data_IF_050632596333
#
_entry.id   IF_050632596333
#
_cell.length_a   1.000
_cell.length_b   1.000
_cell.length_c   1.000
_cell.angle_alpha   90.00
_cell.angle_beta   90.00
_cell.angle_gamma   90.00
#
_symmetry.space_group_name_H-M   'P 1'
#
loop_
_entity.id
_entity.type
_entity.pdbx_description
1 polymer ?
#
# COMPACT_ATOMS: atom_id res chain seq x y z
N UNK A 1 7.06 -3.89 -3.11
CA UNK A 1 7.10 -3.52 -1.59
C UNK A 1 7.44 -2.29 -1.88
N UNK A 2 8.85 -1.48 -2.68
CA UNK A 2 9.33 -0.41 -2.49
C UNK A 2 8.47 0.67 -3.00
N UNK A 3 8.23 0.23 -4.53
CA UNK A 3 6.78 0.88 -5.07
C UNK A 3 5.72 1.22 -3.95
N UNK A 4 5.09 0.19 -3.59
CA UNK A 4 4.20 0.88 -2.35
C UNK A 4 4.56 1.96 -1.23
N UNK A 5 5.54 1.83 -0.81
CA UNK A 5 5.79 2.34 -0.12
C UNK A 5 5.87 4.18 -0.61
N UNK A 6 6.64 4.14 -1.76
CA UNK A 6 6.89 5.72 -2.44
C UNK A 6 5.28 6.17 -2.63
N UNK A 7 4.06 4.92 -2.97
CA UNK A 7 2.54 5.74 -3.09
C UNK A 7 2.25 5.92 -1.59
N UNK A 8 2.41 5.35 -0.34
CA UNK A 8 2.06 5.02 0.54
C UNK A 8 2.62 6.96 1.17
N UNK A 9 3.75 7.13 0.72
CA UNK A 9 4.36 8.38 1.09
C UNK A 9 3.89 9.40 0.73
N UNK A 10 4.17 9.40 -0.62
CA UNK A 10 3.58 10.32 -1.70
C UNK A 10 1.68 10.69 -1.03
N UNK A 11 0.93 9.83 -1.00
CA UNK A 11 -0.27 9.89 -0.26
C UNK A 11 -0.50 10.70 0.85
N UNK A 12 0.24 10.21 1.44
CA UNK A 12 0.74 11.56 3.34
C UNK A 12 1.05 12.77 2.85
N UNK A 13 2.06 12.66 1.96
CA UNK A 13 3.08 13.96 2.05
C UNK A 13 1.72 14.79 1.26
N UNK A 14 1.10 14.29 0.03
CA UNK A 14 0.02 14.98 -0.88
C UNK A 14 -1.29 15.31 0.22
N UNK A 15 -1.94 14.46 1.26
CA UNK A 15 -2.72 14.62 2.03
C UNK A 15 -2.36 16.17 3.10
N UNK A 16 -1.18 16.25 3.39
CA UNK A 16 -0.71 17.07 4.33
C UNK A 16 -0.58 18.25 3.53
N UNK A 17 -0.39 18.48 2.70
CA UNK A 17 0.00 19.45 1.44
C UNK A 17 -1.35 20.01 1.48
N UNK A 18 -2.38 18.84 0.96
CA UNK A 18 -3.55 19.86 0.32
C UNK A 18 -4.57 20.21 1.66
N UNK A 19 -4.52 19.73 3.05
CA UNK A 19 -4.69 20.26 3.98
C UNK A 19 -4.43 21.71 4.39
N UNK A 20 -2.79 22.14 4.30
CA UNK A 20 -2.39 23.51 5.06
C UNK A 20 -3.15 24.25 3.50
N UNK A 21 -3.11 23.74 2.45
CA UNK A 21 -3.81 24.19 1.22
C UNK A 21 -5.13 24.53 1.29
N UNK A 22 -5.77 24.04 2.33
CA UNK A 22 -6.75 24.34 2.17
C UNK A 22 -7.35 25.15 3.23
N UNK A 23 -6.40 25.53 4.25
CA UNK A 23 -6.13 26.57 5.26
C UNK A 23 -5.82 27.78 5.04
N UNK A 24 -4.44 27.57 3.79
CA UNK A 24 -3.79 28.52 3.30
C UNK A 24 -3.25 28.64 2.32
N UNK A 25 -4.51 28.94 1.20
CA UNK A 25 -3.79 28.81 -0.18
C UNK A 25 -2.46 29.60 -0.63
N UNK A 26 -2.33 30.16 -0.20
CA UNK A 26 -1.00 31.04 -0.49
C UNK A 26 0.40 30.71 0.11
N UNK A 27 0.39 28.92 0.83
CA UNK A 27 1.50 28.53 1.10
C UNK A 27 2.67 27.90 -0.33
N UNK A 28 3.61 28.13 -0.36
CA UNK A 28 4.60 27.63 -1.77
C UNK A 28 5.28 26.56 -1.30
N UNK A 29 5.38 26.27 0.21
CA UNK A 29 5.98 25.05 0.45
C UNK A 29 4.77 24.06 0.11
N UNK A 30 3.53 23.93 0.65
CA UNK A 30 2.44 23.08 0.85
C UNK A 30 1.75 22.88 -0.88
N UNK A 31 1.98 24.15 -1.64
CA UNK A 31 1.73 24.03 -3.12
C UNK A 31 3.19 23.23 -3.81
N UNK A 32 3.95 22.81 -3.47
CA UNK A 32 5.57 22.39 -3.69
C UNK A 32 5.44 20.41 -3.04
N UNK A 33 4.98 21.01 -1.89
CA UNK A 33 4.78 19.59 -1.46
C UNK A 33 3.65 18.55 -1.98
N UNK A 34 2.13 19.26 -2.66
CA UNK A 34 1.45 18.63 -3.00
C UNK A 34 1.47 18.14 -4.35
N UNK A 35 2.60 19.22 -5.14
CA UNK A 35 2.62 18.68 -6.85
C UNK A 35 3.55 17.61 -6.75
N UNK A 36 4.53 18.08 -6.01
CA UNK A 36 5.59 16.32 -6.24
C UNK A 36 5.01 15.23 -5.72
N UNK A 37 3.98 15.49 -4.94
CA UNK A 37 3.02 14.31 -4.31
C UNK A 37 2.20 13.80 -5.23
N UNK A 38 1.45 14.52 -5.97
CA UNK A 38 0.72 14.49 -7.73
C UNK A 38 1.32 14.02 -8.79
N UNK A 39 3.07 13.99 -8.75
CA UNK A 39 3.88 13.59 -10.09
C UNK A 39 4.29 12.28 -9.51
N UNK A 40 4.64 12.23 -8.31
CA UNK A 40 4.87 10.84 -7.44
C UNK A 40 3.87 9.74 -7.90
N UNK A 41 2.27 10.20 -7.73
CA UNK A 41 1.23 8.93 -8.09
C UNK A 41 0.76 9.40 -9.28
N UNK A 42 1.12 10.15 -10.53
CA UNK A 42 0.64 9.63 -11.47
C UNK A 42 1.92 8.80 -12.40
N UNK A 43 2.84 8.73 -11.55
CA UNK A 43 3.86 8.24 -12.69
C UNK A 43 4.28 6.87 -11.83
N UNK A 44 4.17 6.44 -10.68
CA UNK A 44 4.52 5.50 -10.36
C UNK A 44 3.25 4.07 -9.79
N UNK A 45 2.05 5.00 -10.04
CA UNK A 45 0.95 4.23 -9.60
C UNK A 45 0.58 3.24 -11.10
N UNK A 46 0.90 3.19 -12.01
CA UNK A 46 1.15 3.20 -13.38
C UNK A 46 2.16 1.79 -13.19
N UNK A 47 3.30 2.19 -12.65
CA UNK A 47 4.27 0.95 -12.61
C UNK A 47 4.02 -0.39 -11.36
N UNK A 48 3.47 0.64 -10.26
CA UNK A 48 3.42 -0.53 -9.33
C UNK A 48 1.80 -1.05 -9.84
N UNK A 49 1.10 -0.66 -10.80
CA UNK A 49 -0.15 -2.02 -11.47
C UNK A 49 0.70 -2.91 -12.05
N UNK A 50 1.78 -2.47 -13.40
CA UNK A 50 2.17 -3.05 -14.12
C UNK A 50 3.07 -4.48 -13.27
N UNK A 51 3.96 -4.29 -12.04
CA UNK A 51 4.62 -4.94 -11.30
C UNK A 51 3.96 -5.56 -10.28
N UNK A 52 2.44 -5.22 -10.25
CA UNK A 52 0.99 -6.61 -9.79
C UNK A 52 0.91 -7.44 -10.51
N UNK A 53 0.79 -7.15 -12.03
CA UNK A 53 0.60 -7.67 -12.76
C UNK A 53 1.88 -9.28 -13.07
N UNK A 54 2.92 -8.56 -13.11
CA UNK A 54 3.96 -9.70 -13.20
C UNK A 54 4.10 -10.50 -11.94
N UNK A 55 3.93 -9.85 -10.62
CA UNK A 55 3.41 -10.87 -9.64
C UNK A 55 2.48 -11.82 -9.29
N UNK A 56 1.47 -11.39 -9.85
CA UNK A 56 0.28 -12.14 -10.31
C UNK A 56 0.60 -13.19 -11.56
N UNK A 57 1.08 -13.23 -11.95
CA UNK A 57 1.69 -14.31 -13.05
C UNK A 57 2.31 -14.90 -12.33
N UNK A 58 3.38 -14.74 -11.67
CA UNK A 58 4.35 -15.45 -10.48
C UNK A 58 3.59 -16.27 -10.01
N UNK A 59 2.50 -15.36 -9.35
CA UNK A 59 1.75 -16.44 -7.99
C UNK A 59 1.05 -17.25 -8.52
N UNK A 60 0.38 -17.26 -9.61
CA UNK A 60 -0.26 -18.81 -10.17
C UNK A 60 0.72 -19.41 -10.62
N UNK A 61 2.12 -19.10 -11.13
CA UNK A 61 2.66 -20.73 -11.70
C UNK A 61 3.27 -20.85 -10.13
N UNK A 62 3.29 -20.57 -9.13
CA UNK A 62 4.15 -21.50 -8.10
C UNK A 62 3.22 -21.36 -6.36
N UNK A 63 2.10 -20.55 -6.64
CA UNK A 63 0.61 -20.57 -6.00
C UNK A 63 -0.59 -20.79 -6.15
N UNK A 64 -0.85 -21.57 -7.11
CA UNK A 64 -1.92 -21.58 -7.98
C UNK A 64 -3.35 -21.53 -7.11
N UNK A 65 -3.29 -22.55 -6.21
CA UNK A 65 -4.35 -22.15 -5.44
C UNK A 65 -4.41 -20.97 -4.66
N UNK A 66 -3.76 -19.83 -4.14
CA UNK A 66 -3.81 -18.54 -3.92
C UNK A 66 -4.45 -17.79 -5.16
N UNK A 67 -4.06 -18.03 -5.89
CA UNK A 67 -4.42 -17.39 -6.93
C UNK A 67 -5.90 -17.39 -7.37
N UNK A 68 -6.51 -18.98 -7.24
CA UNK A 68 -8.29 -19.36 -7.87
C UNK A 68 -8.69 -18.76 -6.31
N UNK A 69 -8.01 -19.00 -5.07
CA UNK A 69 -9.18 -17.98 -3.75
C UNK A 69 -8.79 -16.26 -3.63
N UNK A 70 -8.09 -15.73 -4.24
CA UNK A 70 -8.14 -14.04 -5.30
C UNK A 70 -9.24 -14.24 -5.46
N UNK A 71 -9.40 -15.03 -7.18
CA UNK A 71 -9.87 -14.50 -7.94
C UNK A 71 -11.33 -15.50 -7.83
N UNK A 72 -11.60 -16.21 -6.97
CA UNK A 72 -12.77 -16.78 -6.28
C UNK A 72 -13.85 -18.23 -7.23
N UNK A 73 -12.82 -18.55 -7.85
CA UNK A 73 -12.30 -19.68 -8.53
C UNK A 73 -12.57 -20.86 -7.99
N UNK A 74 -14.05 -21.07 -7.93
CA UNK A 74 -14.11 -22.93 -7.03
C UNK A 74 -13.73 -23.90 -8.33
N UNK A 75 -14.97 -23.50 -9.37
CA UNK A 75 -14.92 -24.67 -10.42
C UNK A 75 -13.71 -24.01 -11.75
N UNK A 76 -13.07 -25.13 -12.10
CA UNK A 76 -12.06 -24.92 -13.30
C UNK A 76 -12.75 -24.64 -14.70
N UNK A 77 -12.42 -23.68 -15.19
CA UNK A 77 -13.17 -22.58 -16.72
C UNK A 77 -12.29 -23.15 -17.97
N UNK A 78 -12.60 -24.85 -18.69
CA UNK A 78 -11.68 -24.64 -19.61
C UNK A 78 -11.88 -24.08 -21.32
N UNK A 79 -12.58 -23.21 -20.69
CA UNK A 79 -13.26 -21.81 -22.09
C UNK A 79 -12.41 -20.35 -21.80
N UNK A 80 -11.82 -20.22 -20.87
CA UNK A 80 -11.68 -18.90 -20.16
C UNK A 80 -12.58 -18.87 -18.62
N UNK A 81 -11.65 -17.84 -17.81
CA UNK A 81 -12.48 -17.57 -16.46
C UNK A 81 -13.07 -16.13 -16.40
N UNK A 82 -14.28 -15.94 -15.67
CA UNK A 82 -14.44 -14.75 -15.63
C UNK A 82 -13.70 -13.74 -14.51
N UNK A 83 -13.87 -12.89 -14.29
CA UNK A 83 -13.45 -12.08 -13.52
C UNK A 83 -14.45 -11.86 -12.52
N UNK A 84 -14.17 -12.18 -11.66
CA UNK A 84 -15.74 -11.56 -10.44
C UNK A 84 -15.38 -10.51 -9.91
N UNK A 85 -15.99 -9.43 -10.35
CA UNK A 85 -15.83 -7.49 -9.49
C UNK A 85 -15.96 -8.06 -8.30
N UNK A 86 -17.34 -8.39 -8.39
CA UNK A 86 -17.70 -8.86 -6.63
C UNK A 86 -18.74 -9.80 -6.44
N UNK A 87 -19.10 -10.32 -5.04
CA UNK A 87 -19.45 -11.70 -4.72
C UNK A 87 -19.42 -12.25 -2.95
N UNK A 88 -19.54 -12.53 -2.91
CA UNK A 88 -19.80 -13.08 -1.45
C UNK A 88 -19.28 -14.64 -1.46
N UNK A 89 -18.39 -15.13 -1.83
CA UNK A 89 -17.73 -16.45 -1.39
C UNK A 89 -18.33 -17.44 -0.18
N UNK A 90 -18.72 -18.28 -0.95
CA UNK A 90 -19.36 -19.61 -0.03
C UNK A 90 -18.60 -21.01 -0.13
N UNK A 91 -17.71 -20.73 1.24
CA UNK A 91 -17.31 -22.01 0.72
C UNK A 91 -17.38 -23.18 1.00
N UNK A 92 -18.42 -23.62 1.83
CA UNK A 92 -18.85 -24.58 2.15
C UNK A 92 -19.94 -24.87 1.23
N UNK A 93 -20.42 -23.94 0.07
CA UNK A 93 -20.99 -24.61 -0.67
C UNK A 93 -20.23 -24.41 -2.55
N UNK A 94 -18.84 -24.21 -1.96
CA UNK A 94 -17.86 -24.21 -3.14
C UNK A 94 -18.68 -23.26 -4.71
N UNK A 95 -18.99 -21.97 -4.15
CA UNK A 95 -19.84 -20.55 -4.98
C UNK A 95 -19.57 -19.21 -4.59
N UNK A 96 -19.47 -18.68 -5.68
CA UNK A 96 -19.73 -17.11 -4.98
C UNK A 96 -20.84 -16.97 -5.60
N UNK A 97 -22.08 -16.26 -4.42
CA UNK A 97 -23.30 -16.07 -4.40
C UNK A 97 -23.58 -14.17 -4.66
N UNK A 98 -24.52 -14.04 -5.56
CA UNK A 98 -24.57 -13.06 -5.88
C UNK A 98 -22.87 -12.13 -6.98
N UNK A 99 -22.65 -12.60 -7.60
CA UNK A 99 -21.33 -12.55 -8.06
C UNK A 99 -21.73 -11.45 -9.51
N UNK A 100 -20.95 -10.49 -9.70
CA UNK A 100 -20.48 -9.51 -10.85
C UNK A 100 -19.54 -9.92 -11.76
N UNK A 101 -19.73 -10.78 -12.54
CA UNK A 101 -19.01 -11.36 -13.34
C UNK A 101 -18.60 -10.84 -14.73
N UNK A 102 -17.46 -10.28 -15.46
CA UNK A 102 -16.62 -9.76 -16.21
C UNK A 102 -16.21 -11.08 -17.15
N UNK A 103 -16.58 -11.83 -18.37
CA UNK A 103 -16.68 -13.00 -18.81
C UNK A 103 -14.88 -12.92 -19.25
N UNK A 104 -14.47 -14.30 -19.27
CA UNK A 104 -12.92 -14.40 -19.61
C UNK A 104 -12.24 -12.95 -19.15
N UNK A 105 -11.85 -12.39 -18.62
CA UNK A 105 -10.93 -11.10 -18.46
C UNK A 105 -10.28 -12.02 -16.94
N UNK A 106 -10.53 -13.20 -16.84
CA UNK A 106 -9.29 -13.08 -15.80
C UNK A 106 -8.32 -13.87 -16.52
N UNK A 107 -8.97 -14.74 -17.30
CA UNK A 107 -7.64 -15.09 -18.59
C UNK A 107 -6.84 -14.34 -18.95
N UNK A 108 -7.55 -13.46 -19.62
CA UNK A 108 -7.19 -12.23 -20.50
C UNK A 108 -5.86 -11.56 -19.44
N UNK A 109 -6.29 -11.46 -18.15
CA UNK A 109 -5.41 -10.91 -17.20
C UNK A 109 -3.89 -12.17 -16.51
N UNK A 110 -4.60 -13.13 -16.75
CA UNK A 110 -3.00 -13.91 -15.97
C UNK A 110 -2.49 -14.85 -16.80
N UNK A 111 -3.10 -15.25 -18.01
CA UNK A 111 -2.94 -15.84 -19.55
C UNK A 111 -2.23 -15.19 -20.37
N UNK A 112 -2.76 -13.95 -20.55
CA UNK A 112 -2.47 -13.06 -21.79
C UNK A 112 -4.05 -13.59 -22.99
N UNK A 113 -4.62 -14.29 -22.92
CA UNK A 113 -5.36 -14.95 -23.77
C UNK A 113 -6.53 -15.68 -23.05
N UNK A 114 -8.20 -14.54 -23.69
CA UNK A 114 -9.56 -14.68 -23.28
C UNK A 114 -9.69 -16.47 -23.13
N UNK A 115 -8.84 -17.00 -24.26
CA UNK A 115 -9.88 -18.26 -24.09
C UNK A 115 -8.69 -19.24 -23.28
N UNK A 116 -8.15 -18.63 -22.54
CA UNK A 116 -6.90 -19.96 -22.03
C UNK A 116 -7.28 -20.55 -20.66
N UNK A 117 -7.33 -21.66 -19.96
CA UNK A 117 -8.31 -22.68 -19.64
C UNK A 117 -7.70 -22.07 -18.10
N UNK A 118 -8.49 -22.12 -17.13
CA UNK A 118 -8.01 -21.93 -15.55
C UNK A 118 -8.36 -22.58 -14.44
N UNK A 119 -7.48 -23.44 -13.98
CA UNK A 119 -8.34 -23.83 -13.20
C UNK A 119 -8.84 -23.63 -12.14
N UNK A 120 -9.44 -24.45 -11.04
CA UNK A 120 -10.41 -23.75 -9.92
C UNK A 120 -9.89 -24.54 -8.70
N UNK A 121 -10.57 -24.53 -7.46
CA UNK A 121 -10.08 -25.13 -6.21
C UNK A 121 -10.50 -26.64 -6.32
N UNK A 122 -11.32 -26.77 -7.29
CA UNK A 122 -11.57 -28.23 -7.43
C UNK A 122 -10.71 -29.86 -8.03
N UNK A 123 -9.94 -28.50 -8.20
CA UNK A 123 -8.05 -29.60 -8.97
C UNK A 123 -7.80 -29.58 -7.44
N UNK A 124 -7.88 -29.46 -6.12
CA UNK A 124 -6.99 -29.22 -4.96
C UNK A 124 -7.90 -29.81 -3.73
N UNK A 125 -7.70 -30.43 -2.70
CA UNK A 125 -7.95 -31.26 -1.96
C UNK A 125 -8.23 -30.09 -0.89
N UNK A 126 -9.50 -30.65 -0.49
CA UNK A 126 -10.29 -29.83 0.85
C UNK A 126 -9.67 -29.05 2.16
N UNK A 127 -8.80 -30.20 2.23
CA UNK A 127 -7.28 -29.99 3.44
C UNK A 127 -6.36 -28.56 2.99
N UNK A 128 -6.05 -28.39 1.83
CA UNK A 128 -5.16 -27.70 1.12
C UNK A 128 -5.59 -25.84 0.71
N UNK A 129 -6.93 -26.20 0.78
CA UNK A 129 -7.87 -24.90 0.52
C UNK A 129 -7.33 -24.01 1.19
N UNK A 130 -7.14 -22.35 0.91
CA UNK A 130 -7.01 -21.28 1.27
C UNK A 130 -8.49 -21.16 1.72
N UNK A 131 -8.23 -19.94 2.97
CA UNK A 131 -9.58 -19.09 3.68
C UNK A 131 -9.80 -18.32 2.19
N UNK A 132 -11.22 -18.74 1.46
CA UNK A 132 -10.91 -18.03 0.35
C UNK A 132 -12.01 -16.85 0.75
N UNK A 133 -12.79 -17.03 1.95
CA UNK A 133 -13.38 -14.82 1.80
C UNK A 133 -12.68 -14.29 1.85
N UNK A 134 -11.52 -14.61 2.76
CA UNK A 134 -10.88 -13.50 3.38
C UNK A 134 -10.03 -13.19 2.52
N UNK A 135 -9.03 -14.10 1.47
CA UNK A 135 -8.21 -14.01 0.57
C UNK A 135 -9.02 -13.01 -0.34
N UNK A 136 -10.56 -13.75 -0.89
CA UNK A 136 -11.04 -12.66 -1.84
C UNK A 136 -11.63 -11.33 -1.60
N UNK A 137 -11.74 -10.75 -0.49
CA UNK A 137 -12.28 -9.66 -0.30
C UNK A 137 -10.86 -8.93 -0.23
N UNK A 138 -9.86 -9.22 0.61
CA UNK A 138 -8.57 -8.32 0.75
C UNK A 138 -8.01 -8.29 -0.12
N UNK A 139 -7.78 -9.00 -1.12
CA UNK A 139 -7.53 -8.56 -2.75
C UNK A 139 -8.34 -7.49 -3.09
N UNK A 140 -9.31 -7.83 -3.15
CA UNK A 140 -10.22 -6.37 -3.80
C UNK A 140 -10.28 -5.10 -3.78
N UNK A 141 -9.86 -5.38 -2.01
CA UNK A 141 -10.05 -3.82 -1.14
C UNK A 141 -8.29 -3.32 -1.96
N UNK A 142 -7.25 -4.33 -1.79
CA UNK A 142 -6.26 -3.69 -2.57
C UNK A 142 -6.22 -3.49 -3.69
N UNK A 143 -6.72 -3.88 -4.66
CA UNK A 143 -6.31 -3.58 -6.29
C UNK A 143 -7.75 -2.61 -6.14
N UNK A 144 -8.73 -2.36 -6.09
CA UNK A 144 -9.75 -1.28 -5.87
C UNK A 144 -9.35 0.01 -5.44
N UNK A 145 -8.34 0.10 -4.27
CA UNK A 145 -7.51 1.15 -3.63
C UNK A 145 -6.50 1.52 -5.00
N UNK A 146 -6.15 0.33 -5.33
CA UNK A 146 -4.56 1.05 -6.46
C UNK A 146 -5.54 1.61 -8.05
N UNK A 147 -6.79 0.86 -8.20
CA UNK A 147 -7.38 1.72 -9.04
C UNK A 147 -7.74 3.46 -8.75
N UNK A 148 -8.32 3.50 -7.41
CA UNK A 148 -8.79 4.79 -6.87
C UNK A 148 -7.39 5.73 -7.01
N UNK A 149 -6.09 5.13 -6.66
CA UNK A 149 -4.77 5.83 -6.85
C UNK A 149 -4.63 6.34 -8.14
N UNK A 150 -4.79 5.45 -8.97
CA UNK A 150 -4.60 5.81 -10.66
C UNK A 150 -5.24 6.82 -10.71
N UNK A 151 -6.83 6.40 -10.53
CA UNK A 151 -7.68 7.43 -11.13
C UNK A 151 -7.61 8.98 -10.07
N UNK A 152 -6.92 9.18 -9.38
CA UNK A 152 -6.68 10.46 -8.26
C UNK A 152 -5.30 10.52 -8.80
N UNK A 153 -4.25 10.26 -9.31
CA UNK A 153 -3.18 10.38 -10.23
C UNK A 153 -3.74 11.01 -11.40
N UNK A 154 -4.21 10.58 -12.52
CA UNK A 154 -4.81 10.96 -13.26
C UNK A 154 -5.70 12.55 -13.18
N UNK A 155 -6.27 12.39 -12.13
CA UNK A 155 -7.49 13.58 -12.07
C UNK A 155 -6.67 14.92 -11.55
N UNK A 156 -5.04 14.74 -10.21
CA UNK A 156 -3.79 15.57 -10.39
C UNK A 156 -3.35 16.08 -11.66
N UNK A 157 -3.13 15.06 -12.86
CA UNK A 157 -2.41 15.53 -14.06
C UNK A 157 -3.42 16.27 -14.71
N UNK A 158 -4.94 16.44 -14.72
CA UNK A 158 -5.55 17.01 -15.33
C UNK A 158 -5.82 18.18 -15.07
N UNK A 159 -5.92 18.36 -13.48
CA UNK A 159 -6.13 19.48 -13.13
C UNK A 159 -5.01 20.24 -13.12
N UNK A 160 -3.48 19.85 -13.43
CA UNK A 160 -2.20 20.48 -13.44
C UNK A 160 -2.48 20.55 -15.01
N UNK A 161 -2.40 20.36 -15.52
CA UNK A 161 -2.79 20.80 -17.00
C UNK A 161 -3.73 21.95 -17.51
N UNK A 162 -4.89 21.83 -16.44
CA UNK A 162 -5.89 22.80 -16.44
C UNK A 162 -5.15 24.09 -15.48
N UNK A 163 -4.26 23.92 -15.20
CA UNK A 163 -3.95 25.03 -13.94
C UNK A 163 -4.94 25.01 -12.25
N UNK A 164 -5.53 24.09 -12.60
CA UNK A 164 -6.40 24.22 -11.67
C UNK A 164 -5.91 22.99 -10.51
N UNK A 165 -4.71 22.40 -10.26
CA UNK A 165 -4.19 21.77 -9.28
C UNK A 165 -4.22 22.46 -7.86
N UNK A 166 -3.56 23.80 -7.67
CA UNK A 166 -3.73 24.14 -6.25
C UNK A 166 -4.89 25.10 -5.94
N UNK A 167 -5.76 25.04 -6.79
CA UNK A 167 -7.18 25.86 -6.83
C UNK A 167 -8.33 24.98 -6.17
N UNK A 168 -8.29 23.79 -6.99
CA UNK A 168 -9.38 22.30 -6.51
C UNK A 168 -9.64 22.19 -5.11
N UNK A 169 -10.68 22.43 -4.51
CA UNK A 169 -10.72 22.57 -3.33
C UNK A 169 -11.30 21.20 -3.14
N UNK A 170 -12.02 20.07 -3.85
CA UNK A 170 -12.12 19.04 -4.19
C UNK A 170 -11.48 18.12 -4.32
N UNK A 171 -10.34 18.27 -5.26
CA UNK A 171 -9.05 17.41 -5.51
C UNK A 171 -8.09 17.44 -3.66
N UNK A 172 -8.35 18.35 -3.36
CA UNK A 172 -7.69 18.42 -1.99
C UNK A 172 -8.44 17.67 -1.06
N UNK A 173 -9.60 17.86 -0.90
CA UNK A 173 -10.69 17.15 -0.14
C UNK A 173 -10.07 15.15 -0.08
N UNK A 174 -10.19 15.09 -1.32
CA UNK A 174 -9.68 13.81 -1.86
C UNK A 174 -8.32 13.40 -1.30
N UNK A 175 -7.56 14.21 -1.75
CA UNK A 175 -6.09 13.95 -0.92
C UNK A 175 -5.52 14.09 0.68
N UNK A 176 -7.09 14.38 1.25
CA UNK A 176 -6.55 14.20 2.10
C UNK A 176 -7.51 12.96 2.91
N UNK A 177 -8.84 12.28 2.43
CA UNK A 177 -9.37 10.85 2.11
C UNK A 177 -8.08 9.58 1.78
N UNK A 178 -7.42 10.07 0.79
CA UNK A 178 -6.60 9.25 -0.11
C UNK A 178 -4.99 8.99 0.79
N UNK A 179 -4.57 9.93 1.80
CA UNK A 179 -3.80 9.81 2.71
C UNK A 179 -3.81 8.43 3.49
N UNK A 180 -4.44 8.52 4.35
CA UNK A 180 -4.30 6.95 5.03
C UNK A 180 -4.74 6.03 4.09
N UNK A 181 -5.28 5.53 2.45
CA UNK A 181 -5.03 4.94 1.83
C UNK A 181 -4.30 3.44 1.25
N UNK A 182 -3.19 4.39 1.20
CA UNK A 182 -1.80 3.81 1.16
C UNK A 182 -1.58 2.10 1.95
N UNK A 183 -1.63 3.06 3.51
CA UNK A 183 -1.70 1.92 4.59
C UNK A 183 -2.70 0.52 4.19
N UNK A 184 -3.48 0.90 4.09
CA UNK A 184 -4.91 -0.01 3.89
C UNK A 184 -4.58 -0.79 3.12
N UNK A 185 -3.90 -0.06 1.44
CA UNK A 185 -3.83 -1.24 0.24
C UNK A 185 -2.97 -2.53 0.75
N UNK A 186 -1.81 -1.48 1.66
CA UNK A 186 -0.69 -2.55 2.27
C UNK A 186 -1.17 -3.65 2.91
N UNK A 187 -1.53 -3.26 3.99
CA UNK A 187 -2.54 -3.89 4.87
C UNK A 187 -3.28 -5.38 4.22
N UNK A 188 -3.97 -4.89 3.24
CA UNK A 188 -4.95 -5.73 2.54
C UNK A 188 -4.22 -6.63 1.78
N UNK A 189 -3.11 -6.15 0.80
CA UNK A 189 -2.12 -6.84 0.29
C UNK A 189 -1.42 -7.93 0.65
N UNK A 190 -0.81 -7.71 2.22
CA UNK A 190 -0.47 -8.82 3.18
C UNK A 190 -0.79 -9.50 3.92
N UNK A 191 -2.49 -8.92 3.87
CA UNK A 191 -3.55 -10.24 3.97
C UNK A 191 -3.62 -11.11 2.86
N UNK A 192 -3.93 -10.79 1.76
CA UNK A 192 -3.76 -12.02 1.25
C UNK A 192 -3.13 -12.63 0.36
N UNK A 193 -1.65 -12.23 1.02
CA UNK A 193 -0.12 -12.85 0.73
C UNK A 193 -0.46 -14.17 1.52
N UNK A 194 -0.45 -13.10 3.07
CA UNK A 194 -0.12 -14.42 4.47
C UNK A 194 -1.10 -15.47 5.01
N UNK A 195 -2.52 -14.89 4.30
CA UNK A 195 -3.67 -15.45 4.49
C UNK A 195 -4.17 -16.86 3.58
N UNK A 196 -3.71 -16.05 2.35
CA UNK A 196 -3.34 -17.05 1.05
C UNK A 196 -2.78 -18.23 0.96
N UNK A 197 -1.51 -18.12 1.79
CA UNK A 197 -1.05 -19.02 1.75
C UNK A 197 -1.18 -20.26 2.42
N UNK A 198 -1.84 -20.00 3.20
CA UNK A 198 -2.68 -21.25 4.36
C UNK A 198 -3.04 -22.57 3.83
N UNK A 199 -3.31 -23.34 3.96
CA UNK A 199 -2.24 -24.04 5.36
C UNK A 199 -0.94 -24.22 5.43
N UNK A 200 0.18 -23.60 4.56
CA UNK A 200 1.33 -24.12 4.28
C UNK A 200 1.83 -22.96 4.48
N UNK A 201 2.68 -23.22 5.46
CA UNK A 201 4.49 -22.24 5.87
C UNK A 201 5.29 -21.98 4.48
N UNK A 202 5.39 -23.33 3.82
CA UNK A 202 6.16 -23.52 2.48
C UNK A 202 5.13 -24.29 1.42
N UNK A 203 4.57 -23.60 0.52
CA UNK A 203 4.03 -23.85 -0.37
C UNK A 203 4.20 -25.33 -0.55
N UNK A 204 3.11 -26.70 -0.68
CA UNK A 204 3.41 -27.76 -1.30
C UNK A 204 4.45 -28.83 -0.24
N UNK A 205 5.19 -28.30 0.59
CA UNK A 205 6.55 -28.88 1.42
C UNK A 205 5.69 -28.95 2.65
N UNK A 206 5.44 -27.99 3.41
CA UNK A 206 5.84 -28.01 5.12
C UNK A 206 4.51 -27.02 5.44
N UNK A 207 3.37 -27.99 6.44
CA UNK A 207 2.04 -27.10 7.01
C UNK A 207 2.62 -26.61 7.92
N UNK A 208 1.40 -25.82 8.07
CA UNK A 208 1.68 -24.75 9.20
C UNK A 208 1.44 -25.86 10.80
N UNK A 209 0.70 -26.54 10.46
CA UNK A 209 0.66 -27.69 11.65
C UNK A 209 2.03 -28.32 12.17
N UNK A 210 2.11 -28.31 11.23
CA UNK A 210 3.86 -29.44 11.31
C UNK A 210 5.15 -28.39 11.89
N UNK A 211 4.46 -27.50 11.19
CA UNK A 211 5.67 -25.90 11.67
C UNK A 211 5.87 -25.58 13.43
N UNK A 212 5.05 -25.98 14.06
CA UNK A 212 5.00 -25.96 15.57
C UNK A 212 6.23 -25.87 16.17
N UNK A 213 7.02 -25.33 17.13
CA UNK A 213 7.76 -24.82 17.47
C UNK A 213 7.32 -25.56 19.20
N UNK A 214 8.21 -26.69 19.64
CA UNK A 214 7.98 -27.30 21.10
C UNK A 214 7.77 -25.72 22.18
N UNK A 215 6.85 -24.81 22.17
CA UNK A 215 7.10 -23.83 23.19
C UNK A 215 5.57 -24.12 23.81
N UNK A 216 5.88 -23.57 25.06
CA UNK A 216 4.16 -23.49 25.53
C UNK A 216 3.42 -22.82 25.36
N UNK A 217 2.25 -23.12 25.10
CA UNK A 217 1.19 -22.15 24.49
C UNK A 217 1.45 -20.72 25.56
N UNK A 218 1.12 -20.98 26.71
CA UNK A 218 1.01 -19.29 27.43
C UNK A 218 2.23 -18.84 27.37
N UNK A 219 3.53 -19.62 27.00
CA UNK A 219 5.05 -18.58 27.04
C UNK A 219 4.57 -17.74 25.43
N UNK A 220 4.65 -18.37 24.65
CA UNK A 220 4.03 -17.71 23.44
C UNK A 220 3.00 -16.77 23.70
N UNK A 221 2.10 -16.91 23.90
CA UNK A 221 0.97 -15.83 24.34
C UNK A 221 1.36 -14.67 25.39
N UNK A 222 1.98 -14.94 26.48
CA UNK A 222 2.76 -13.84 27.20
C UNK A 222 3.75 -12.96 26.43
N UNK A 223 4.40 -13.72 25.45
CA UNK A 223 5.44 -13.11 24.40
C UNK A 223 4.50 -12.04 23.11
N UNK A 224 3.60 -12.40 22.59
CA UNK A 224 2.62 -11.75 22.00
C UNK A 224 2.29 -10.45 22.72
N UNK A 225 1.39 -10.85 23.98
CA UNK A 225 0.95 -9.79 24.09
C UNK A 225 1.71 -8.59 24.76
N UNK A 226 3.18 -9.19 25.07
CA UNK A 226 4.00 -8.31 25.53
C UNK A 226 4.59 -7.30 23.98
N UNK A 227 4.93 -7.62 23.08
CA UNK A 227 5.46 -7.28 21.83
C UNK A 227 4.06 -6.32 21.56
N UNK A 228 2.92 -6.33 21.52
CA UNK A 228 1.44 -5.55 21.28
C UNK A 228 1.43 -4.92 22.34
N UNK A 229 2.12 -4.49 23.22
CA UNK A 229 2.04 -3.43 24.24
C UNK A 229 3.36 -2.77 24.13
N UNK A 230 4.19 -3.52 23.67
CA UNK A 230 5.71 -2.55 23.69
C UNK A 230 5.36 -1.80 22.34
N UNK A 231 4.88 -2.47 21.29
CA UNK A 231 4.80 -1.50 19.77
C UNK A 231 3.86 -0.70 20.05
N UNK A 232 2.57 -1.23 20.85
CA UNK A 232 1.51 0.13 20.98
C UNK A 232 2.12 1.46 21.81
N UNK A 233 3.01 1.30 22.63
CA UNK A 233 3.37 2.83 23.39
C UNK A 233 4.54 3.49 22.20
N UNK A 234 5.44 2.48 21.75
CA UNK A 234 6.45 2.89 20.89
C UNK A 234 6.08 3.58 19.73
N UNK A 235 5.41 2.78 19.00
CA UNK A 235 4.28 3.16 17.39
C UNK A 235 3.74 4.34 17.36
N UNK A 236 2.48 4.67 19.01
CA UNK A 236 1.83 5.12 19.38
C UNK A 236 2.48 6.66 19.45
N UNK A 237 3.81 6.25 20.13
CA UNK A 237 4.69 7.97 20.81
C UNK A 237 5.26 8.90 19.42
N UNK A 238 5.74 7.56 18.44
CA UNK A 238 6.19 8.21 17.09
C UNK A 238 5.25 8.72 16.20
N UNK A 239 3.62 7.86 15.60
CA UNK A 239 2.79 8.35 15.53
C UNK A 239 2.23 9.60 15.99
N UNK A 240 1.99 9.82 17.19
CA UNK A 240 1.77 10.88 17.57
C UNK A 240 2.61 12.24 17.76
N UNK A 241 4.03 12.27 17.69
CA UNK A 241 5.39 13.02 17.05
C UNK A 241 5.42 13.14 15.79
N UNK A 242 4.69 12.78 15.06
CA UNK A 242 5.02 12.59 12.89
C UNK A 242 3.57 13.71 12.85
N UNK A 243 2.70 13.27 13.52
CA UNK A 243 1.22 14.17 13.75
C UNK A 243 1.36 15.43 14.18
N UNK A 244 2.31 15.82 15.21
CA UNK A 244 2.71 17.07 15.63
C UNK A 244 3.16 17.66 14.76
N UNK A 245 4.29 17.09 14.06
CA UNK A 245 5.18 17.54 12.96
C UNK A 245 3.96 17.92 11.83
N UNK A 246 3.01 17.21 11.52
CA UNK A 246 2.82 17.71 9.81
C UNK A 246 1.57 18.66 10.42
N UNK A 247 1.19 19.21 11.51
CA UNK A 247 0.08 20.40 11.73
C UNK A 247 1.21 21.41 11.45
N UNK A 248 2.33 21.40 11.85
CA UNK A 248 3.15 22.81 11.75
C UNK A 248 3.00 23.14 10.43
N UNK A 249 2.76 24.33 9.80
CA UNK A 249 3.19 25.03 8.92
C UNK A 249 4.67 25.08 8.18
N UNK A 250 4.62 24.32 6.68
CA UNK A 250 6.11 23.65 5.90
C UNK A 250 6.16 25.28 5.71
N UNK A 251 7.83 25.52 5.96
CA UNK A 251 7.89 26.94 5.48
C UNK A 251 9.22 26.76 4.13
N UNK A 252 9.64 27.82 3.34
CA UNK A 252 10.20 27.58 2.53
C UNK A 252 11.55 28.27 2.88
N UNK A 253 12.65 27.25 2.77
CA UNK A 253 13.78 27.76 3.84
C UNK A 253 13.63 28.27 4.92
N UNK A 254 13.77 26.97 6.04
CA UNK A 254 14.09 27.68 7.03
C UNK A 254 15.46 28.48 6.91
N UNK A 255 15.98 29.71 7.06
CA UNK A 255 17.18 30.04 7.74
C UNK A 255 17.27 28.93 8.70
N UNK A 256 18.45 27.78 8.24
CA UNK A 256 19.33 27.34 9.75
C UNK A 256 19.44 28.42 10.43
N UNK A 257 18.73 28.47 11.35
CA UNK A 257 19.12 29.25 12.98
C UNK A 257 20.37 28.54 13.36
N UNK A 258 21.78 29.44 12.83
CA UNK A 258 22.92 28.86 13.36
C UNK A 258 22.77 28.58 14.22
N UNK A 259 22.18 27.54 15.14
CA UNK A 259 22.76 27.24 16.67
C UNK A 259 23.97 27.45 16.83
N UNK A 260 24.43 28.08 17.75
CA UNK A 260 25.96 28.55 18.40
C UNK A 260 26.59 26.93 18.90
N UNK A 261 25.71 25.77 18.57
CA UNK A 261 26.86 24.47 18.74
C UNK A 261 27.04 23.47 17.29
N UNK A 262 28.29 23.06 17.71
CA UNK A 262 28.84 21.92 16.97
C UNK A 262 27.26 21.26 15.92
N UNK A 263 27.49 21.47 14.36
CA UNK A 263 26.07 21.02 13.78
C UNK A 263 26.95 19.70 13.46
N UNK A 264 26.32 18.28 14.03
CA UNK A 264 26.35 16.74 13.40
C UNK A 264 25.73 16.79 12.58
N UNK A 265 26.13 16.84 11.19
CA UNK A 265 25.67 15.87 10.10
C UNK A 265 25.92 14.06 10.42
N UNK A 266 24.87 13.60 10.27
CA UNK A 266 24.61 12.02 10.52
C UNK A 266 25.57 11.43 10.65
N UNK A 267 26.30 11.41 11.57
CA UNK A 267 27.67 10.42 12.04
C UNK A 267 29.16 10.81 11.65
N UNK A 268 29.46 11.88 11.44
CA UNK A 268 30.42 12.72 11.09
C UNK A 268 31.31 13.52 12.06
N UNK A 269 32.46 13.81 12.01
CA UNK A 269 33.11 14.78 12.77
C UNK A 269 32.74 15.92 12.77
N UNK A 270 32.44 16.82 13.99
CA UNK A 270 31.76 18.10 13.64
C UNK A 270 32.41 18.90 13.35
N UNK A 271 31.93 19.99 12.07
CA UNK A 271 32.84 20.95 11.73
C UNK A 271 33.07 22.09 12.43
N UNK A 272 33.98 22.85 12.60
CA UNK A 272 34.36 24.11 13.46
C UNK A 272 33.62 25.03 12.31
N UNK A 273 33.16 25.79 12.38
CA UNK A 273 32.84 27.09 11.50
C UNK A 273 33.66 28.29 11.75
N UNK A 274 34.36 28.28 10.54
CA UNK A 274 35.54 29.27 10.80
C UNK A 274 35.38 30.90 10.63
N UNK A 275 35.64 31.65 11.77
CA UNK A 275 34.78 32.59 12.24
C UNK A 275 35.58 33.93 12.08
N UNK A 276 36.05 33.65 10.75
CA UNK A 276 37.31 34.80 10.01
C UNK A 276 36.10 35.22 8.90
N UNK A 277 35.29 35.44 8.80
CA UNK A 277 34.52 35.79 7.86
C UNK A 277 33.81 37.48 8.59
N UNK A 278 33.74 37.41 9.66
CA UNK A 278 32.91 38.57 10.06
C UNK A 278 33.69 40.21 10.65
N UNK A 279 34.96 39.80 10.32
CA UNK A 279 35.97 41.01 10.79
C UNK A 279 36.52 41.93 9.12
N UNK A 280 35.86 41.18 7.93
CA UNK A 280 36.45 42.33 6.42
C UNK A 280 35.38 43.03 6.63
N UNK A 281 34.41 43.29 7.38
CA UNK A 281 32.97 44.27 7.04
C UNK A 281 32.57 45.38 8.27
N UNK A 282 33.86 45.25 8.93
CA UNK A 282 33.84 46.56 9.78
C UNK A 282 35.23 47.51 9.79
N UNK A 283 35.76 47.77 8.57
CA UNK A 283 36.63 48.54 7.60
C UNK A 283 36.17 49.80 6.95
#
# INVERSE_FOLDING_TARGET
>A
MVLAAYLTTALVVGAVGAWHLLKDNQGPASRRMFSMAMWMLLLVTPLQIAAGDFHGINTLEHQPAKVMAMEGHFDSHPDGAPLILFGIPNQAEKRVDYAIEVPKLSSLILKHDLNAPLDGLDTIPDEDEPPVAIVFFSFRVMVGLGFAMLGFGLWGGIARWRGTLHSSRWLHRAAIVMGPMGFVAVLAGWITTEVGRQPFTVYGLLRTSDSLAPVSAPAVGASLISFIVVYFFVFGAGVFYILGLMRKRPHVGAQEELTDGPVRAAGTTPVAQDKTQDIAASE
#
